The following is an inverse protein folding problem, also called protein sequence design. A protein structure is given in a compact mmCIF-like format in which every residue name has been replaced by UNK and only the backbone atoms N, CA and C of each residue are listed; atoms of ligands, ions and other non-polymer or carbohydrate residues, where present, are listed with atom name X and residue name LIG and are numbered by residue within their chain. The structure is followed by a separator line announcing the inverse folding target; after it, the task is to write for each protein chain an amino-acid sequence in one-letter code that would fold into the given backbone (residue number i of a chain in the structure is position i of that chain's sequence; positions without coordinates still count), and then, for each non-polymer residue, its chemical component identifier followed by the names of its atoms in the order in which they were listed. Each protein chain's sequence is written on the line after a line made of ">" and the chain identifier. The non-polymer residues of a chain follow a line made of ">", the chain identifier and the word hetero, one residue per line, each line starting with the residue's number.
data_IF_908711680425
#
_entry.id   IF_908711680425
#
_cell.length_a   1.000
_cell.length_b   1.000
_cell.length_c   1.000
_cell.angle_alpha   90.00
_cell.angle_beta   90.00
_cell.angle_gamma   90.00
#
_symmetry.space_group_name_H-M   'P 1'
#
loop_
_entity.id
_entity.type
_entity.pdbx_description
1 polymer ?
#
# COMPACT_ATOMS: atom_id res chain seq x y z
N UNK A 1 -11.87 31.44 -17.69
CA UNK A 1 -11.06 30.22 -16.22
C UNK A 1 -11.63 29.40 -16.20
N UNK A 2 -11.37 27.85 -16.22
CA UNK A 2 -11.60 27.09 -15.42
C UNK A 2 -11.18 26.73 -14.33
N UNK A 3 -11.96 26.68 -13.49
CA UNK A 3 -11.64 26.62 -11.87
C UNK A 3 -11.77 24.95 -11.79
N UNK A 4 -10.61 24.25 -11.98
CA UNK A 4 -10.93 22.72 -11.42
C UNK A 4 -10.37 22.68 -10.14
N UNK A 5 -11.87 22.84 -9.36
CA UNK A 5 -12.33 22.09 -8.03
C UNK A 5 -11.55 20.37 -7.66
N UNK A 6 -10.88 20.73 -6.82
CA UNK A 6 -10.07 19.14 -6.60
C UNK A 6 -11.43 18.77 -5.09
N UNK A 7 -12.58 17.89 -4.96
CA UNK A 7 -12.74 17.61 -3.82
C UNK A 7 -12.28 16.36 -2.95
N UNK A 8 -10.70 15.88 -3.63
CA UNK A 8 -10.31 15.18 -2.56
C UNK A 8 -9.05 15.61 -2.41
N UNK A 9 -9.12 16.23 -0.73
CA UNK A 9 -8.34 16.62 -0.12
C UNK A 9 -7.16 15.82 0.94
N UNK A 10 -7.44 14.43 0.93
CA UNK A 10 -6.58 12.98 1.20
C UNK A 10 -7.33 11.43 0.87
N UNK A 11 -5.99 11.34 0.65
CA UNK A 11 -6.06 9.97 0.51
C UNK A 11 -5.29 9.03 1.75
N UNK A 12 -5.42 8.09 2.23
CA UNK A 12 -4.62 7.01 3.28
C UNK A 12 -5.08 5.55 3.32
N UNK A 13 -3.99 4.87 3.28
CA UNK A 13 -3.77 3.81 3.06
C UNK A 13 -4.20 3.16 4.93
N UNK A 14 -5.18 2.77 5.08
CA UNK A 14 -5.28 2.63 6.40
C UNK A 14 -4.90 1.11 7.10
N UNK A 15 -4.93 -0.05 6.08
CA UNK A 15 -3.95 -0.81 6.71
C UNK A 15 -3.33 -2.43 5.21
N UNK A 16 -3.01 -3.02 5.52
CA UNK A 16 -2.29 -3.66 4.76
C UNK A 16 -2.22 -4.94 5.51
N UNK A 17 -3.60 -6.34 5.19
CA UNK A 17 -3.13 -7.26 5.96
C UNK A 17 -2.62 -8.18 5.19
N UNK A 18 -1.91 -9.10 5.82
CA UNK A 18 -0.45 -9.77 5.58
C UNK A 18 -1.17 -11.05 6.46
N UNK A 19 -1.26 -12.17 5.51
CA UNK A 19 -1.53 -13.87 6.39
C UNK A 19 -0.47 -14.45 6.20
N UNK A 20 0.46 -15.04 7.09
CA UNK A 20 1.15 -16.02 7.05
C UNK A 20 0.08 -17.47 7.50
N UNK A 21 0.76 -18.54 6.16
CA UNK A 21 -0.42 -20.15 6.59
C UNK A 21 1.38 -20.62 6.89
N UNK A 22 1.32 -21.23 7.80
CA UNK A 22 2.31 -22.08 8.33
C UNK A 22 2.04 -23.50 8.79
N UNK A 23 2.25 -24.52 8.16
CA UNK A 23 2.71 -25.83 8.80
C UNK A 23 2.41 -26.19 10.13
N UNK A 24 1.26 -27.30 10.73
CA UNK A 24 1.51 -27.44 12.20
C UNK A 24 2.51 -28.08 12.73
N UNK A 25 3.97 -28.70 11.86
CA UNK A 25 4.66 -29.63 12.11
C UNK A 25 5.77 -28.94 12.33
N UNK A 26 6.00 -27.24 12.04
CA UNK A 26 6.82 -26.64 11.90
C UNK A 26 6.81 -25.61 12.70
N UNK A 27 7.74 -25.56 13.52
CA UNK A 27 7.85 -24.73 14.98
C UNK A 27 8.01 -22.92 14.59
N UNK A 28 7.10 -22.23 14.23
CA UNK A 28 7.12 -20.59 13.80
C UNK A 28 8.83 -20.42 13.54
N UNK A 29 8.95 -20.15 12.31
CA UNK A 29 10.25 -19.41 12.45
C UNK A 29 10.22 -17.79 12.61
N UNK A 30 11.27 -17.37 12.99
CA UNK A 30 11.26 -15.56 13.25
C UNK A 30 11.64 -15.21 11.73
N UNK A 31 10.93 -14.48 11.11
CA UNK A 31 11.24 -13.90 10.16
C UNK A 31 10.95 -11.99 9.73
N UNK A 32 11.74 -11.64 8.67
CA UNK A 32 11.45 -10.05 9.21
C UNK A 32 10.47 -10.09 7.84
N UNK A 33 10.00 -9.27 7.92
CA UNK A 33 8.99 -8.24 6.84
C UNK A 33 9.04 -7.32 6.98
N UNK A 34 9.58 -6.81 5.69
CA UNK A 34 9.68 -5.46 5.23
C UNK A 34 8.46 -5.19 4.47
N UNK A 35 8.38 -3.70 4.26
CA UNK A 35 6.54 -3.01 3.59
C UNK A 35 6.90 -1.89 3.39
N UNK A 36 6.48 -1.69 2.05
CA UNK A 36 7.53 -0.19 1.35
C UNK A 36 6.40 -0.16 0.75
N UNK A 37 5.50 1.21 1.19
CA UNK A 37 4.72 1.65 -0.27
C UNK A 37 4.97 2.99 -0.30
N UNK A 38 5.20 3.42 -1.95
CA UNK A 38 5.32 4.62 -2.52
C UNK A 38 4.18 4.86 -3.77
N UNK A 39 3.76 5.74 -3.48
CA UNK A 39 2.47 6.91 -4.33
C UNK A 39 3.35 7.03 -5.44
N UNK A 40 3.16 6.72 -6.74
CA UNK A 40 3.51 6.61 -8.17
C UNK A 40 3.26 7.86 -8.79
N UNK A 41 1.92 8.02 -8.55
CA UNK A 41 1.09 9.15 -9.50
C UNK A 41 0.11 9.70 -8.37
N UNK A 42 0.01 10.81 -8.80
CA UNK A 42 -1.49 11.91 -8.56
C UNK A 42 -2.02 12.56 -9.16
N UNK A 43 -2.62 12.04 -10.09
CA UNK A 43 -3.53 12.97 -11.15
C UNK A 43 -5.08 13.33 -11.03
N UNK A 44 -5.44 14.37 -11.17
CA UNK A 44 -6.82 15.03 -11.75
C UNK A 44 -7.61 14.12 -12.91
N UNK A 45 -8.77 13.46 -12.97
CA UNK A 45 -9.42 12.76 -13.85
C UNK A 45 -10.61 13.12 -14.40
N UNK A 46 -11.06 14.27 -13.43
CA UNK A 46 -12.07 15.49 -13.78
C UNK A 46 -12.78 16.30 -12.51
N UNK A 47 -13.58 17.17 -12.84
CA UNK A 47 -14.06 17.33 -11.63
C UNK A 47 -14.48 17.58 -10.21
N UNK A 48 -14.38 16.26 -10.23
CA UNK A 48 -14.60 15.44 -8.79
C UNK A 48 -13.79 13.97 -8.71
N UNK A 49 -12.91 13.79 -9.64
CA UNK A 49 -12.64 12.45 -9.70
C UNK A 49 -10.80 12.64 -9.72
N UNK A 50 -9.97 11.81 -8.78
CA UNK A 50 -8.35 11.64 -8.71
C UNK A 50 -8.13 10.32 -9.17
N UNK A 51 -7.21 10.17 -10.03
CA UNK A 51 -6.62 8.98 -10.11
C UNK A 51 -5.25 8.94 -9.04
N UNK A 52 -5.17 7.68 -8.01
CA UNK A 52 -3.91 8.10 -7.23
C UNK A 52 -3.19 6.49 -7.88
N UNK A 53 -2.07 6.30 -8.43
CA UNK A 53 -1.29 5.52 -8.54
C UNK A 53 -0.11 4.98 -6.98
N UNK A 54 0.09 3.36 -7.03
CA UNK A 54 0.64 3.13 -5.86
C UNK A 54 1.46 2.11 -6.16
N UNK A 55 2.30 2.17 -5.57
CA UNK A 55 3.26 0.64 -5.39
C UNK A 55 3.41 0.00 -4.13
N UNK A 56 2.86 -0.91 -3.74
CA UNK A 56 3.08 -1.65 -2.61
C UNK A 56 4.18 -2.90 -2.67
N UNK A 57 4.98 -2.99 -1.85
CA UNK A 57 6.13 -4.28 -2.11
C UNK A 57 6.30 -4.81 -0.84
N UNK A 58 6.32 -6.23 -0.38
CA UNK A 58 6.38 -6.98 0.57
C UNK A 58 7.28 -7.89 0.48
N UNK A 59 8.53 -7.60 0.89
CA UNK A 59 9.53 -8.66 1.19
C UNK A 59 9.69 -9.15 2.60
N UNK A 60 10.19 -10.72 2.60
CA UNK A 60 10.25 -10.94 3.89
C UNK A 60 11.24 -12.70 3.85
N UNK A 61 12.02 -12.95 4.42
CA UNK A 61 13.06 -13.90 4.56
C UNK A 61 13.65 -13.72 6.16
N UNK A 62 15.05 -14.68 6.33
CA UNK A 62 15.18 -15.11 7.65
C UNK A 62 15.46 -13.73 8.50
N UNK A 63 15.87 -14.01 9.52
CA UNK A 63 16.85 -13.19 10.45
C UNK A 63 17.77 -13.67 10.93
N UNK A 64 18.97 -13.31 10.39
CA UNK A 64 20.60 -12.89 10.44
C UNK A 64 20.58 -14.21 10.06
#
# INVERSE_FOLDING_TARGET
>A
MINIYMPVKAIRLKAIEARRYIELKNRPQQIRIDHNSTVTRFVASGANNATVEFQYTTSYGAIG
#
